data_IF_395641563227
#
_entry.id   IF_395641563227
#
_cell.length_a   1.000
_cell.length_b   1.000
_cell.length_c   1.000
_cell.angle_alpha   90.00
_cell.angle_beta   90.00
_cell.angle_gamma   90.00
#
_symmetry.space_group_name_H-M   'P 1'
#
loop_
_entity.id
_entity.type
_entity.pdbx_description
1 polymer ?
#
# COMPACT_ATOMS: atom_id res chain seq x y z
N UNK A 1 14.95 21.13 35.30
CA UNK A 1 15.94 20.38 35.97
C UNK A 1 15.61 19.15 37.72
N UNK A 2 14.89 17.95 36.64
CA UNK A 2 15.13 17.16 37.27
C UNK A 2 16.05 16.75 38.50
N UNK A 3 16.02 17.53 39.89
CA UNK A 3 17.31 17.10 40.83
C UNK A 3 16.32 16.26 41.65
N UNK A 4 16.83 14.90 42.30
CA UNK A 4 16.57 14.54 43.41
C UNK A 4 17.75 13.09 43.36
N UNK A 5 18.72 13.31 44.14
CA UNK A 5 19.42 12.10 44.48
C UNK A 5 18.70 11.08 45.10
N UNK A 6 17.66 11.04 44.65
CA UNK A 6 16.73 9.96 45.98
C UNK A 6 16.87 8.87 45.39
N UNK A 7 15.90 8.64 44.16
CA UNK A 7 15.76 7.65 42.89
C UNK A 7 16.87 7.26 42.17
N UNK A 8 17.35 5.89 41.76
CA UNK A 8 18.04 5.59 40.65
C UNK A 8 17.40 6.26 39.44
N UNK A 9 18.28 7.11 38.95
CA UNK A 9 18.13 7.38 37.30
C UNK A 9 17.48 6.68 36.33
N UNK A 10 18.33 4.87 36.84
CA UNK A 10 17.88 3.95 35.67
C UNK A 10 16.25 3.14 35.84
N UNK A 11 15.70 3.46 36.90
CA UNK A 11 14.28 3.10 37.96
C UNK A 11 13.34 4.12 37.21
N UNK A 12 14.09 5.24 37.06
CA UNK A 12 12.78 6.21 36.95
C UNK A 12 12.82 6.24 35.02
N UNK A 13 14.02 6.09 34.13
CA UNK A 13 14.04 5.77 32.91
C UNK A 13 13.07 4.77 32.84
N UNK A 14 13.65 3.41 33.05
CA UNK A 14 12.44 1.63 32.86
C UNK A 14 11.25 2.32 33.55
N UNK A 15 10.96 2.83 34.19
CA UNK A 15 9.16 3.24 34.82
C UNK A 15 9.01 3.88 33.91
N UNK A 16 9.34 5.13 33.24
CA UNK A 16 8.59 6.57 32.41
C UNK A 16 8.69 5.09 31.29
N UNK A 17 9.50 4.56 30.62
CA UNK A 17 9.11 3.47 29.19
C UNK A 17 8.32 3.03 29.69
N UNK A 18 8.36 2.29 30.81
CA UNK A 18 7.26 1.21 30.62
C UNK A 18 6.02 1.78 30.50
N UNK A 19 6.05 2.83 31.17
CA UNK A 19 4.52 3.53 31.23
C UNK A 19 4.13 4.18 29.68
N UNK A 20 4.96 4.55 28.97
CA UNK A 20 4.65 4.99 27.36
C UNK A 20 4.34 3.50 26.99
N UNK A 21 5.04 2.40 26.71
CA UNK A 21 4.37 1.41 25.83
C UNK A 21 3.01 0.78 26.72
N UNK A 22 2.96 1.26 27.67
CA UNK A 22 1.70 0.56 28.11
C UNK A 22 0.91 1.28 27.28
N UNK A 23 0.77 2.75 27.73
CA UNK A 23 0.01 3.65 26.76
C UNK A 23 -0.52 3.08 25.11
N UNK A 24 0.94 3.25 24.41
CA UNK A 24 1.10 2.67 23.31
C UNK A 24 0.08 1.91 22.76
N UNK A 25 0.04 0.22 24.21
CA UNK A 25 -0.59 -1.02 23.67
C UNK A 25 -2.08 -0.38 24.20
N UNK A 26 -2.02 0.00 24.86
CA UNK A 26 -3.87 0.58 24.91
C UNK A 26 -4.60 1.17 23.54
N UNK A 27 -3.73 2.43 22.90
CA UNK A 27 -4.09 2.73 21.79
C UNK A 27 -4.13 1.64 20.43
N UNK A 28 -3.13 1.10 20.41
CA UNK A 28 -3.53 -0.03 19.27
C UNK A 28 -4.63 -0.62 19.31
N UNK A 29 -5.17 -1.03 20.95
CA UNK A 29 -5.99 -2.25 21.00
C UNK A 29 -7.30 -1.01 21.19
N UNK A 30 -7.41 -0.02 21.08
CA UNK A 30 -8.20 0.85 20.98
C UNK A 30 -8.49 0.87 19.05
N UNK A 31 -7.75 0.94 18.68
CA UNK A 31 -7.75 1.29 16.86
C UNK A 31 -7.99 -0.20 16.28
N UNK A 32 -7.85 -1.09 17.07
CA UNK A 32 -8.23 -2.39 16.47
C UNK A 32 -9.72 -2.66 16.55
N UNK A 33 -10.11 -2.39 18.05
CA UNK A 33 -11.70 -2.02 18.70
C UNK A 33 -12.67 -1.22 17.83
N UNK A 34 -11.95 -0.09 17.36
CA UNK A 34 -12.60 0.98 16.37
C UNK A 34 -13.14 0.44 14.73
N UNK A 35 -11.50 -0.32 14.50
CA UNK A 35 -12.17 -0.78 13.04
C UNK A 35 -13.15 -1.83 12.81
N UNK A 36 -12.82 -2.85 13.90
CA UNK A 36 -14.36 -3.89 13.63
C UNK A 36 -15.31 -3.04 13.87
N UNK A 37 -15.71 -2.28 14.69
CA UNK A 37 -16.96 -1.98 14.49
C UNK A 37 -17.43 -0.90 13.55
N UNK A 38 -16.55 0.11 12.96
CA UNK A 38 -16.27 0.82 11.93
C UNK A 38 -16.59 0.51 10.53
N UNK A 39 -16.42 -1.03 10.45
CA UNK A 39 -16.33 -2.03 9.07
C UNK A 39 -17.98 -2.20 8.75
N UNK A 40 -18.31 -1.68 7.89
CA UNK A 40 -19.82 -1.77 7.10
C UNK A 40 -19.39 -2.83 6.19
N UNK A 41 -19.96 -4.23 6.08
CA UNK A 41 -19.83 -4.98 4.86
C UNK A 41 -20.90 -4.60 3.71
N UNK A 42 -20.61 -3.89 2.94
CA UNK A 42 -21.81 -3.21 1.79
C UNK A 42 -21.37 -5.05 1.01
N UNK A 43 -22.44 -5.85 1.10
CA UNK A 43 -23.25 -6.90 -0.01
C UNK A 43 -22.85 -6.52 -0.95
N UNK A 44 -22.12 -6.84 -2.10
CA UNK A 44 -22.47 -6.92 -3.15
C UNK A 44 -23.51 -7.42 -3.92
N UNK A 45 -24.78 -6.74 -3.63
CA UNK A 45 -25.90 -7.77 -4.64
C UNK A 45 -25.42 -7.53 -6.13
N UNK A 46 -24.86 -8.87 -6.63
CA UNK A 46 -25.20 -8.50 -7.89
C UNK A 46 -26.36 -8.78 -8.48
N UNK A 47 -26.91 -7.83 -8.84
CA UNK A 47 -28.27 -7.64 -9.37
C UNK A 47 -28.06 -8.38 -10.82
N UNK A 48 -28.51 -9.53 -10.93
CA UNK A 48 -28.26 -10.19 -12.52
C UNK A 48 -28.59 -9.18 -13.71
N UNK A 49 -26.88 -9.00 -14.53
CA UNK A 49 -27.15 -8.05 -15.72
C UNK A 49 -28.24 -8.85 -16.78
N UNK A 50 -29.53 -8.31 -16.58
CA UNK A 50 -30.43 -8.53 -18.30
C UNK A 50 -29.47 -8.08 -19.21
N UNK A 51 -28.96 -8.84 -20.10
CA UNK A 51 -28.26 -8.25 -21.79
C UNK A 51 -29.50 -7.83 -22.17
N UNK A 52 -29.95 -6.55 -22.63
CA UNK A 52 -30.57 -6.28 -23.56
C UNK A 52 -29.87 -5.62 -24.85
N UNK A 53 -29.85 -5.97 -26.11
CA UNK A 53 -29.14 -4.90 -26.95
C UNK A 53 -29.85 -4.04 -27.41
N UNK A 54 -29.55 -2.51 -27.05
CA UNK A 54 -29.98 -1.66 -27.28
C UNK A 54 -29.27 -0.56 -27.48
N UNK A 55 -28.65 0.34 -28.42
CA UNK A 55 -27.47 1.18 -28.27
C UNK A 55 -28.02 2.59 -27.37
N UNK A 56 -27.49 2.82 -26.45
CA UNK A 56 -26.77 3.49 -25.38
C UNK A 56 -26.52 4.95 -25.81
N UNK A 57 -27.54 6.11 -26.40
CA UNK A 57 -27.24 7.65 -25.97
C UNK A 57 -26.99 8.00 -24.37
N UNK A 58 -25.68 7.77 -24.17
CA UNK A 58 -25.47 8.67 -22.64
C UNK A 58 -25.38 10.21 -22.72
N UNK A 59 -26.59 10.54 -21.86
CA UNK A 59 -26.68 11.91 -21.49
C UNK A 59 -26.45 11.82 -19.74
N UNK A 60 -25.04 12.19 -19.06
CA UNK A 60 -24.97 12.53 -17.77
C UNK A 60 -23.85 12.81 -18.03
N UNK A 61 -23.96 14.46 -17.39
CA UNK A 61 -22.85 15.74 -16.92
C UNK A 61 -21.36 15.62 -17.09
N UNK A 62 -20.82 16.76 -17.02
CA UNK A 62 -19.37 16.79 -17.48
C UNK A 62 -18.80 16.42 -15.68
N UNK A 63 -18.26 15.37 -15.28
CA UNK A 63 -16.84 15.29 -14.45
C UNK A 63 -15.67 15.45 -15.07
N UNK A 64 -15.26 16.88 -14.79
CA UNK A 64 -14.44 17.47 -15.22
C UNK A 64 -13.42 16.66 -15.54
N UNK A 65 -12.84 16.69 -16.72
CA UNK A 65 -11.18 16.42 -17.41
C UNK A 65 -10.26 16.73 -16.67
N UNK A 66 -10.18 15.47 -14.86
CA UNK A 66 -8.94 15.56 -15.12
C UNK A 66 -7.96 15.00 -15.67
N UNK A 67 -7.14 14.97 -15.67
CA UNK A 67 -6.05 13.76 -16.90
C UNK A 67 -6.03 12.56 -15.72
N UNK A 68 -6.54 11.57 -16.02
CA UNK A 68 -6.93 10.34 -15.69
C UNK A 68 -5.48 9.56 -15.22
N UNK A 69 -4.70 9.30 -14.17
CA UNK A 69 -4.00 9.04 -13.74
C UNK A 69 -3.22 7.65 -13.92
N UNK A 70 -2.39 7.24 -14.92
CA UNK A 70 -2.13 5.68 -15.56
C UNK A 70 -1.75 4.90 -14.50
N UNK A 71 -2.38 4.04 -14.34
CA UNK A 71 -2.57 2.98 -13.19
C UNK A 71 -1.23 1.95 -13.69
N UNK A 72 -0.61 1.56 -12.65
CA UNK A 72 0.64 0.17 -12.71
C UNK A 72 0.43 -0.40 -13.40
N UNK A 73 -0.78 -1.30 -14.05
CA UNK A 73 -1.12 -2.51 -14.70
C UNK A 73 -2.23 -2.19 -15.97
N UNK A 74 -2.22 -0.53 -16.32
CA UNK A 74 -3.02 -0.37 -17.41
C UNK A 74 -2.05 -0.39 -18.77
N UNK A 75 -2.25 -0.37 -19.95
CA UNK A 75 -1.71 -0.12 -20.88
C UNK A 75 -0.76 0.78 -21.21
N UNK A 76 0.73 0.76 -21.08
CA UNK A 76 1.81 1.53 -21.44
C UNK A 76 1.17 2.94 -22.83
N UNK A 77 1.78 3.82 -22.26
CA UNK A 77 0.91 5.46 -23.75
C UNK A 77 2.62 5.30 -23.91
N UNK A 78 3.25 4.15 -24.25
CA UNK A 78 4.51 4.41 -25.35
C UNK A 78 4.21 3.42 -26.10
N UNK A 79 3.10 2.73 -26.37
CA UNK A 79 2.54 1.97 -27.36
C UNK A 79 2.58 0.30 -27.54
N UNK A 80 3.69 -0.21 -26.53
CA UNK A 80 4.69 -0.99 -26.90
C UNK A 80 4.08 -2.51 -26.88
N UNK A 81 4.38 -3.69 -27.14
CA UNK A 81 3.35 -4.82 -27.82
C UNK A 81 4.21 -5.67 -26.80
N UNK A 82 3.56 -6.44 -25.77
CA UNK A 82 4.12 -7.71 -25.26
C UNK A 82 4.74 -8.68 -26.80
N UNK A 83 6.17 -8.86 -26.71
CA UNK A 83 6.42 -9.79 -27.72
C UNK A 83 6.02 -12.03 -27.85
N UNK A 84 5.23 -11.89 -26.31
CA UNK A 84 5.16 -13.15 -26.15
C UNK A 84 3.66 -13.65 -26.30
N UNK A 85 2.84 -12.08 -25.98
CA UNK A 85 1.06 -12.31 -25.36
C UNK A 85 0.67 -11.45 -26.62
N UNK A 86 1.22 -10.57 -27.52
CA UNK A 86 0.72 -9.72 -28.55
C UNK A 86 -0.28 -8.65 -27.97
N UNK A 87 -0.40 -8.38 -26.66
CA UNK A 87 -1.32 -7.20 -26.34
C UNK A 87 -0.21 -6.18 -25.73
N UNK A 88 -1.17 -4.67 -25.63
CA UNK A 88 -0.33 -4.09 -24.94
C UNK A 88 0.41 -3.92 -23.61
N UNK A 89 1.82 -3.63 -23.78
CA UNK A 89 2.79 -4.14 -22.79
C UNK A 89 2.02 -2.92 -21.36
N UNK A 90 1.61 -3.77 -20.21
CA UNK A 90 1.23 -3.16 -19.08
C UNK A 90 2.30 -2.04 -18.22
N UNK A 91 2.11 -1.18 -17.96
CA UNK A 91 3.06 0.10 -17.98
C UNK A 91 3.77 0.14 -16.89
N UNK A 92 3.58 -0.64 -16.02
CA UNK A 92 4.70 -1.61 -14.88
C UNK A 92 6.06 -1.89 -15.51
N UNK A 93 5.32 -3.17 -16.96
CA UNK A 93 6.64 -3.69 -17.44
C UNK A 93 7.00 -2.89 -18.56
N UNK A 94 6.79 -1.79 -18.80
CA UNK A 94 7.33 -1.00 -19.69
C UNK A 94 7.92 0.41 -19.47
N UNK A 95 7.35 1.51 -19.16
CA UNK A 95 8.05 2.81 -18.46
C UNK A 95 7.81 3.19 -16.85
N UNK A 96 7.70 2.25 -16.19
CA UNK A 96 7.46 2.16 -14.91
C UNK A 96 9.01 2.01 -14.16
N UNK A 97 9.39 3.12 -13.36
CA UNK A 97 8.71 4.33 -12.68
C UNK A 97 9.89 5.47 -13.09
N UNK A 98 9.10 6.24 -14.40
CA UNK A 98 10.25 6.87 -15.01
C UNK A 98 10.63 8.29 -14.34
N UNK A 99 9.65 8.50 -12.85
CA UNK A 99 9.65 9.43 -11.77
C UNK A 99 10.21 9.14 -10.99
N UNK A 100 11.43 8.63 -10.41
CA UNK A 100 12.26 8.36 -9.40
C UNK A 100 11.83 9.73 -8.40
N UNK A 101 10.94 9.50 -7.16
CA UNK A 101 11.11 9.80 -6.23
C UNK A 101 12.62 9.46 -5.06
N UNK A 102 13.29 10.48 -5.20
CA UNK A 102 14.42 10.44 -4.48
C UNK A 102 14.32 9.27 -3.23
N UNK A 103 14.27 7.83 -3.35
CA UNK A 103 14.33 6.85 -2.18
C UNK A 103 15.66 6.69 -1.80
N UNK A 104 15.99 6.95 -0.60
CA UNK A 104 17.33 6.63 0.03
C UNK A 104 17.44 5.12 -0.31
N UNK A 105 18.28 4.86 -0.86
CA UNK A 105 18.97 3.64 -1.05
C UNK A 105 18.82 2.42 -0.05
N UNK A 106 17.41 1.80 0.45
CA UNK A 106 17.64 0.78 1.23
C UNK A 106 18.36 -0.36 0.29
N UNK A 107 19.37 -1.04 1.11
CA UNK A 107 20.47 -1.81 0.50
C UNK A 107 19.03 -2.93 0.84
N UNK A 108 18.92 -4.12 -0.15
CA UNK A 108 18.84 -5.13 0.42
C UNK A 108 20.01 -6.09 0.44
N UNK A 109 19.99 -7.07 2.14
CA UNK A 109 20.72 -7.91 2.20
C UNK A 109 21.23 -9.10 1.66
N UNK A 110 22.22 -9.33 1.63
CA UNK A 110 22.89 -10.06 -0.04
C UNK A 110 22.98 -11.43 1.01
N UNK A 111 21.59 -12.46 0.93
CA UNK A 111 21.95 -14.05 0.61
C UNK A 111 22.77 -14.73 0.10
N UNK A 112 24.17 -14.12 0.40
CA UNK A 112 25.20 -15.49 0.20
C UNK A 112 25.10 -16.56 0.86
N UNK A 113 24.55 -17.68 0.93
CA UNK A 113 25.39 -19.08 0.92
C UNK A 113 24.91 -20.00 -0.15
N UNK A 114 26.16 -20.20 -0.65
CA UNK A 114 26.73 -20.80 -1.68
C UNK A 114 26.24 -22.38 -1.51
N UNK A 115 25.64 -22.68 -3.00
CA UNK A 115 25.68 -23.77 -3.52
C UNK A 115 27.02 -24.11 -3.73
N UNK A 116 27.40 -25.88 -2.62
CA UNK A 116 28.55 -26.37 -2.65
C UNK A 116 27.85 -27.54 -3.94
N UNK A 117 28.17 -27.92 -4.85
CA UNK A 117 27.92 -28.94 -5.37
C UNK A 117 29.18 -30.13 -5.12
N UNK A 118 29.15 -31.29 -5.37
CA UNK A 118 29.56 -32.16 -5.72
C UNK A 118 30.95 -33.02 -4.81
N UNK A 119 30.68 -33.78 -3.58
CA UNK A 119 31.45 -35.15 -3.72
C UNK A 119 30.38 -36.38 -3.59
#
# INVERSE_FOLDING_TARGET
>A
LRAYGQRDPLVEYKSEGHKMFKRLLETCDAAVAKTIFAINIKSEKSEPLTVSPGPVVQQAAPIAKGKRKIGRNDPCPCGKINPRTGKPMKYKKCCYPKYGKKIKRYKPYEKNYCRELEV
#
